data_IF_491149456263
#
_entry.id   IF_491149456263
#
_cell.length_a   1.000
_cell.length_b   1.000
_cell.length_c   1.000
_cell.angle_alpha   90.00
_cell.angle_beta   90.00
_cell.angle_gamma   90.00
#
_symmetry.space_group_name_H-M   'P 1'
#
loop_
_entity.id
_entity.type
_entity.pdbx_description
1 polymer ?
#
# COMPACT_ATOMS: atom_id res chain seq x y z
N UNK A 1 8.35 8.02 35.99
CA UNK A 1 8.53 6.94 36.67
C UNK A 1 7.31 5.91 36.09
N UNK A 2 6.34 6.80 36.06
CA UNK A 2 4.91 5.68 35.77
C UNK A 2 4.95 5.04 34.96
N UNK A 3 4.94 5.74 33.54
CA UNK A 3 5.32 5.37 32.28
C UNK A 3 5.64 4.10 32.23
N UNK A 4 6.89 3.81 32.47
CA UNK A 4 7.87 2.62 32.36
C UNK A 4 7.22 1.40 33.28
N UNK A 5 6.20 1.62 34.71
CA UNK A 5 5.73 1.19 35.12
C UNK A 5 4.52 0.55 34.64
N UNK A 6 4.10 1.38 33.63
CA UNK A 6 2.88 0.17 33.22
C UNK A 6 3.34 -0.18 31.94
N UNK A 7 4.84 -0.37 31.30
CA UNK A 7 4.53 -0.80 30.15
C UNK A 7 5.14 -2.45 30.61
N UNK A 8 4.63 -3.57 29.25
CA UNK A 8 4.67 -4.81 29.35
C UNK A 8 6.60 -5.01 29.08
N UNK A 9 6.70 -6.27 29.64
CA UNK A 9 7.91 -6.68 29.74
C UNK A 9 9.02 -6.66 28.22
N UNK A 10 9.81 -5.73 27.81
CA UNK A 10 9.71 -5.46 26.56
C UNK A 10 11.24 -5.55 26.07
N UNK A 11 12.21 -5.87 24.94
CA UNK A 11 13.18 -5.20 24.81
C UNK A 11 13.14 -3.61 24.69
N UNK A 12 12.16 -3.26 24.56
CA UNK A 12 12.11 -1.28 24.40
C UNK A 12 12.01 -1.43 25.77
N UNK A 13 11.41 -1.32 27.01
CA UNK A 13 10.75 -1.21 27.84
C UNK A 13 12.47 -1.25 29.16
N UNK A 14 13.02 -2.68 28.43
CA UNK A 14 14.56 -2.52 28.71
C UNK A 14 15.74 -1.72 28.56
N UNK A 15 15.52 -1.05 27.32
CA UNK A 15 16.18 0.16 26.19
C UNK A 15 16.09 1.25 27.42
N UNK A 16 14.65 1.62 27.54
CA UNK A 16 14.15 2.79 28.34
C UNK A 16 14.81 2.41 29.70
N UNK A 17 14.58 1.57 30.65
CA UNK A 17 14.81 1.29 31.91
C UNK A 17 16.40 1.49 31.94
N UNK A 18 17.29 1.45 31.09
CA UNK A 18 18.51 1.13 31.02
C UNK A 18 18.74 2.49 30.45
N UNK A 19 18.09 3.33 30.05
CA UNK A 19 18.95 5.05 29.49
C UNK A 19 18.20 5.55 30.85
N UNK A 20 17.37 5.44 31.53
CA UNK A 20 16.47 6.53 32.57
C UNK A 20 17.85 6.49 33.51
N UNK A 21 18.23 4.96 33.96
CA UNK A 21 19.27 4.62 34.81
C UNK A 21 20.21 5.44 34.69
N UNK A 22 20.99 5.64 33.71
CA UNK A 22 21.89 6.38 33.20
C UNK A 22 21.87 7.60 33.20
N UNK A 23 21.03 8.23 32.94
CA UNK A 23 20.64 9.73 33.33
C UNK A 23 20.41 10.12 34.95
N UNK A 24 19.48 9.16 35.61
CA UNK A 24 19.41 9.69 36.96
C UNK A 24 20.40 8.88 37.94
N UNK A 25 20.98 8.30 37.27
CA UNK A 25 22.48 7.84 38.12
C UNK A 25 21.63 6.22 39.16
N UNK A 26 20.33 6.02 39.03
CA UNK A 26 19.75 5.03 40.11
C UNK A 26 19.99 3.60 39.58
N UNK A 27 19.84 2.64 40.45
CA UNK A 27 20.27 1.74 39.86
C UNK A 27 19.46 1.20 39.18
N UNK A 28 19.39 0.07 37.89
CA UNK A 28 18.52 -0.57 37.07
C UNK A 28 17.66 -1.41 37.99
N UNK A 29 17.82 -1.92 39.12
CA UNK A 29 17.55 -2.55 39.76
C UNK A 29 16.33 -1.86 40.55
N UNK A 30 16.97 -0.61 40.78
CA UNK A 30 15.60 -0.20 41.64
C UNK A 30 14.84 0.86 40.63
N UNK A 31 14.69 0.65 39.73
CA UNK A 31 13.47 1.07 38.13
C UNK A 31 12.88 0.18 38.25
N UNK A 32 12.83 -1.43 38.49
CA UNK A 32 12.60 -2.38 38.67
C UNK A 32 10.95 -1.89 39.37
N UNK A 33 9.92 -1.20 38.92
CA UNK A 33 8.59 -1.14 39.64
C UNK A 33 8.04 -2.50 39.07
N UNK A 34 7.42 -3.21 40.37
CA UNK A 34 6.56 -4.16 40.62
C UNK A 34 5.72 -3.80 39.55
N UNK A 35 5.38 -4.75 38.35
CA UNK A 35 4.78 -4.38 37.41
C UNK A 35 3.39 -5.42 38.18
N UNK A 36 2.00 -4.26 38.74
CA UNK A 36 0.90 -4.74 38.83
C UNK A 36 0.41 -5.65 37.12
N UNK A 37 0.44 -6.57 37.44
CA UNK A 37 0.02 -7.83 36.35
C UNK A 37 -1.50 -7.29 36.15
N UNK A 38 -1.78 -5.89 35.53
CA UNK A 38 -3.48 -6.01 35.12
C UNK A 38 -3.24 -7.46 33.91
N UNK A 39 -3.94 -8.53 34.75
CA UNK A 39 -4.87 -9.37 33.72
C UNK A 39 -5.86 -9.27 33.11
N UNK A 40 -5.23 -8.48 32.00
CA UNK A 40 -6.65 -8.24 31.11
C UNK A 40 -7.72 -9.72 31.08
N UNK A 41 -8.30 -10.03 30.80
CA UNK A 41 -9.11 -11.23 30.64
C UNK A 41 -8.64 -11.93 29.37
N UNK A 42 -8.05 -12.98 29.43
CA UNK A 42 -7.49 -13.90 28.26
C UNK A 42 -8.68 -13.85 27.13
N UNK A 43 -8.12 -12.78 26.14
CA UNK A 43 -8.64 -13.22 24.63
C UNK A 43 -9.25 -14.41 24.37
N UNK A 44 -9.83 -15.14 24.73
CA UNK A 44 -10.18 -16.45 24.56
C UNK A 44 -10.07 -17.10 23.36
N UNK A 45 -9.29 -17.72 23.74
CA UNK A 45 -8.41 -18.70 22.25
C UNK A 45 -9.73 -19.22 21.55
N UNK A 46 -10.22 -18.76 20.90
CA UNK A 46 -11.19 -19.33 20.10
C UNK A 46 -10.34 -20.11 19.17
N UNK A 47 -10.27 -21.80 19.17
CA UNK A 47 -9.99 -22.53 18.27
C UNK A 47 -10.98 -21.91 17.33
N UNK A 48 -10.69 -20.58 16.61
CA UNK A 48 -11.81 -20.93 14.69
C UNK A 48 -11.00 -21.91 13.62
N UNK A 49 -12.07 -22.68 13.64
CA UNK A 49 -11.64 -23.25 12.23
C UNK A 49 -11.39 -22.87 11.46
N UNK A 50 -10.37 -23.26 10.72
CA UNK A 50 -9.98 -22.92 9.30
C UNK A 50 -10.89 -23.70 8.34
N UNK A 51 -11.53 -22.39 8.22
CA UNK A 51 -12.62 -22.29 7.29
C UNK A 51 -12.75 -20.91 6.49
N UNK A 52 -11.79 -20.77 5.41
CA UNK A 52 -11.63 -19.75 4.41
C UNK A 52 -12.98 -18.62 4.63
N UNK A 53 -12.40 -17.57 5.24
CA UNK A 53 -13.84 -16.37 5.12
C UNK A 53 -12.22 -14.96 5.33
N UNK A 54 -12.67 -14.59 4.20
CA UNK A 54 -11.87 -13.05 3.69
C UNK A 54 -10.91 -12.69 4.66
N UNK A 55 -9.65 -12.39 3.89
CA UNK A 55 -8.79 -11.22 4.71
C UNK A 55 -9.34 -10.21 4.91
N UNK A 56 -9.54 -9.77 5.89
CA UNK A 56 -9.73 -8.06 6.55
C UNK A 56 -8.60 -7.42 4.98
N UNK A 57 -9.51 -6.95 4.39
CA UNK A 57 -8.33 -6.04 3.60
C UNK A 57 -8.38 -4.64 4.18
N UNK A 58 -7.24 -4.43 5.35
CA UNK A 58 -7.36 -3.10 5.65
C UNK A 58 -6.53 -2.27 4.51
N UNK A 59 -6.73 -0.93 4.33
CA UNK A 59 -5.93 0.08 3.96
C UNK A 59 -4.48 0.46 4.21
N UNK A 60 -3.55 0.59 2.99
CA UNK A 60 -1.82 0.32 2.97
C UNK A 60 -1.68 1.64 3.29
N UNK A 61 -1.23 2.75 3.61
CA UNK A 61 -0.99 4.32 4.07
C UNK A 61 0.15 4.68 2.93
N UNK A 62 1.46 3.79 2.90
CA UNK A 62 2.85 3.61 2.08
C UNK A 62 2.41 2.88 0.63
N UNK A 63 1.09 2.49 0.34
CA UNK A 63 0.99 1.83 -1.22
C UNK A 63 0.46 2.59 -2.10
N UNK A 64 1.13 2.54 -3.35
CA UNK A 64 0.73 3.18 -4.85
C UNK A 64 -0.33 3.95 -4.54
N UNK A 65 -1.90 3.23 -4.52
CA UNK A 65 -3.20 3.80 -4.20
C UNK A 65 -2.67 4.87 -3.37
N UNK A 66 -2.39 4.44 -2.27
CA UNK A 66 -2.53 5.94 -1.22
C UNK A 66 -1.61 6.96 -1.47
N UNK A 67 -0.61 6.86 -2.26
CA UNK A 67 0.26 7.72 -2.90
C UNK A 67 -0.35 9.11 -4.12
N UNK A 68 -1.20 8.17 -4.91
CA UNK A 68 -1.85 8.53 -5.55
C UNK A 68 -3.16 9.34 -5.04
N UNK A 69 -3.96 8.48 -3.80
CA UNK A 69 -4.87 9.43 -3.55
C UNK A 69 -4.58 10.68 -2.49
N UNK A 70 -3.00 11.09 -2.07
CA UNK A 70 -2.83 11.54 -1.81
C UNK A 70 -2.79 12.97 -2.65
N UNK A 71 -2.28 12.51 -3.60
CA UNK A 71 -1.84 13.69 -4.89
C UNK A 71 -3.16 14.06 -5.59
N UNK A 72 -4.00 13.65 -5.57
CA UNK A 72 -5.30 13.54 -5.98
C UNK A 72 -6.39 14.75 -5.05
N UNK A 73 -6.02 14.23 -3.69
CA UNK A 73 -6.97 15.00 -2.72
C UNK A 73 -6.16 16.30 -2.33
N UNK A 74 -4.78 16.67 -3.08
CA UNK A 74 -3.84 17.90 -2.92
C UNK A 74 -4.19 18.99 -3.99
N UNK A 75 -4.44 18.08 -5.18
CA UNK A 75 -4.36 18.55 -6.90
C UNK A 75 -5.85 17.69 -7.37
N UNK A 76 -6.93 17.86 -7.03
CA UNK A 76 -7.99 17.64 -7.50
C UNK A 76 -8.38 17.31 -9.00
N UNK A 77 -7.31 18.32 -9.93
CA UNK A 77 -7.77 18.83 -10.88
C UNK A 77 -7.53 17.71 -12.12
N UNK A 78 -6.00 17.04 -11.27
CA UNK A 78 -5.28 15.73 -12.05
C UNK A 78 -5.87 15.05 -12.19
N UNK A 79 -7.20 14.65 -11.46
CA UNK A 79 -7.85 13.31 -11.99
C UNK A 79 -8.60 13.38 -13.49
N UNK A 80 -8.34 14.36 -14.27
CA UNK A 80 -8.68 14.12 -15.34
C UNK A 80 -7.16 13.85 -16.59
N UNK A 81 -6.52 13.91 -15.84
CA UNK A 81 -5.21 13.25 -16.16
C UNK A 81 -5.19 11.48 -16.17
N UNK A 82 -6.24 11.01 -15.77
CA UNK A 82 -5.86 9.66 -15.30
C UNK A 82 -6.79 8.72 -16.20
N UNK A 83 -6.24 8.71 -17.77
CA UNK A 83 -6.67 8.09 -18.76
C UNK A 83 -6.84 6.15 -18.08
N UNK A 84 -7.98 6.06 -18.17
CA UNK A 84 -8.32 4.21 -18.40
C UNK A 84 -8.53 4.17 -16.71
N UNK A 85 -9.62 4.38 -16.09
CA UNK A 85 -9.57 4.33 -14.33
C UNK A 85 -10.41 3.08 -14.26
N UNK A 86 -10.91 2.13 -15.62
CA UNK A 86 -11.74 0.79 -15.67
C UNK A 86 -10.40 -0.18 -15.22
N UNK A 87 -8.70 0.11 -15.84
CA UNK A 87 -7.88 -0.34 -15.93
C UNK A 87 -7.64 -1.25 -14.45
N UNK A 88 -7.91 0.07 -13.38
CA UNK A 88 -7.87 0.03 -11.81
C UNK A 88 -9.05 -1.09 -11.18
N UNK A 89 -10.21 -1.12 -11.75
CA UNK A 89 -10.94 -1.83 -10.93
C UNK A 89 -11.06 -3.25 -10.62
N UNK A 90 -10.17 -3.90 -10.74
CA UNK A 90 -9.91 -5.13 -11.06
C UNK A 90 -8.61 -5.34 -10.02
N UNK A 91 -8.13 -4.64 -9.23
CA UNK A 91 -7.02 -4.15 -7.90
C UNK A 91 -7.96 -4.83 -6.66
N UNK A 92 -6.78 -5.93 -6.46
CA UNK A 92 -7.25 -6.46 -4.57
C UNK A 92 -7.86 -5.73 -4.01
N UNK A 93 -6.49 -4.63 -3.79
CA UNK A 93 -6.08 -3.29 -3.17
C UNK A 93 -7.54 -2.12 -2.53
N UNK A 94 -7.66 -2.42 -1.53
CA UNK A 94 -8.80 -1.60 -0.92
C UNK A 94 -8.32 0.37 -1.15
N UNK A 95 -7.45 0.15 -1.34
CA UNK A 95 -6.61 1.77 -1.78
C UNK A 95 -7.22 2.52 -2.94
N UNK A 96 -6.91 0.99 -4.39
CA UNK A 96 -6.66 1.26 -5.42
C UNK A 96 -8.44 1.16 -5.82
N UNK A 97 -9.21 0.50 -4.93
CA UNK A 97 -10.78 0.88 -5.16
C UNK A 97 -10.89 2.85 -4.69
N UNK A 98 -10.81 2.99 -3.51
CA UNK A 98 -10.86 4.29 -3.13
C UNK A 98 -10.31 5.56 -4.25
N UNK A 99 -8.89 4.73 -4.95
CA UNK A 99 -8.13 5.95 -5.83
C UNK A 99 -9.17 6.19 -6.78
N UNK A 100 -10.14 5.28 -7.29
CA UNK A 100 -10.74 5.24 -8.44
C UNK A 100 -12.12 5.93 -8.22
N UNK A 101 -12.90 5.78 -7.11
CA UNK A 101 -14.02 6.58 -6.75
C UNK A 101 -13.59 7.93 -6.34
N UNK A 102 -12.31 8.34 -6.29
CA UNK A 102 -12.14 9.62 -5.64
C UNK A 102 -11.76 10.51 -7.17
N UNK A 103 -10.95 9.96 -7.79
CA UNK A 103 -10.64 10.02 -9.40
C UNK A 103 -12.08 10.34 -10.36
N UNK A 104 -12.96 9.42 -10.15
CA UNK A 104 -14.03 9.41 -10.87
C UNK A 104 -15.39 10.74 -10.16
N UNK A 105 -14.81 10.80 -8.59
CA UNK A 105 -15.52 12.24 -7.99
C UNK A 105 -14.97 13.44 -8.65
N UNK A 106 -13.92 13.78 -8.61
CA UNK A 106 -13.59 14.77 -8.80
C UNK A 106 -13.47 15.22 -10.19
N UNK A 107 -13.60 14.38 -11.50
CA UNK A 107 -13.86 14.21 -12.64
C UNK A 107 -15.08 14.60 -12.80
N UNK A 108 -16.25 13.96 -12.39
CA UNK A 108 -17.56 14.56 -12.13
C UNK A 108 -17.85 15.84 -11.71
N UNK A 109 -17.16 16.28 -10.69
CA UNK A 109 -17.49 17.21 -9.96
C UNK A 109 -16.32 18.01 -9.70
N UNK A 110 -15.84 18.65 -10.45
CA UNK A 110 -14.32 19.27 -10.31
C UNK A 110 -14.58 20.59 -9.77
N UNK A 111 -15.80 21.58 -9.19
CA UNK A 111 -15.57 22.70 -8.68
C UNK A 111 -15.51 22.35 -6.94
N UNK A 112 -15.80 20.84 -6.67
CA UNK A 112 -16.29 20.29 -5.28
C UNK A 112 -14.58 20.21 -4.45
N UNK A 113 -14.96 20.53 -3.50
CA UNK A 113 -13.55 19.87 -2.75
C UNK A 113 -13.51 18.76 -1.62
N UNK A 114 -12.38 18.41 -0.67
CA UNK A 114 -12.12 17.67 0.01
C UNK A 114 -13.56 17.35 1.20
N UNK A 115 -13.94 18.24 1.62
CA UNK A 115 -15.25 18.12 2.60
C UNK A 115 -16.22 17.57 1.84
N UNK A 116 -16.56 17.92 0.78
CA UNK A 116 -17.92 17.73 0.24
C UNK A 116 -17.58 15.94 -0.95
N UNK A 117 -16.06 15.57 -0.94
CA UNK A 117 -15.84 14.30 -1.13
C UNK A 117 -16.20 13.38 0.39
N UNK A 118 -15.40 13.83 1.22
CA UNK A 118 -15.82 13.14 2.42
C UNK A 118 -17.26 12.62 3.12
N UNK A 119 -18.17 13.71 2.46
CA UNK A 119 -19.60 13.75 3.03
C UNK A 119 -20.43 12.63 2.30
N UNK A 120 -19.76 11.84 1.07
CA UNK A 120 -19.89 11.51 -0.41
C UNK A 120 -19.38 9.55 0.74
N UNK A 121 -18.57 9.24 0.99
CA UNK A 121 -17.82 8.71 1.04
C UNK A 121 -18.19 7.71 2.91
N UNK A 122 -18.03 6.41 2.67
CA UNK A 122 -18.28 5.79 4.18
C UNK A 122 -17.21 6.04 5.07
N UNK A 123 -17.88 5.75 6.31
CA UNK A 123 -16.93 6.31 7.31
C UNK A 123 -15.69 5.77 7.68
N UNK A 124 -14.87 4.41 6.92
CA UNK A 124 -13.75 3.82 6.72
C UNK A 124 -12.68 4.73 6.17
N UNK A 125 -13.58 4.92 4.56
CA UNK A 125 -12.58 5.34 3.64
C UNK A 125 -12.26 6.73 3.75
N UNK A 126 -13.75 7.40 4.53
CA UNK A 126 -12.93 9.20 5.27
C UNK A 126 -12.04 9.17 6.07
N UNK A 127 -12.37 7.83 7.09
CA UNK A 127 -11.22 8.15 8.61
C UNK A 127 -9.69 7.82 7.20
N UNK A 128 -9.84 6.91 6.55
CA UNK A 128 -8.80 6.55 6.43
C UNK A 128 -7.67 7.93 5.35
N UNK A 129 -8.45 8.65 4.89
CA UNK A 129 -7.95 10.00 3.52
C UNK A 129 -7.93 10.67 5.02
N UNK A 130 -8.23 10.87 5.74
CA UNK A 130 -8.29 12.30 7.01
C UNK A 130 -6.79 11.48 7.66
N UNK A 131 -6.37 10.69 7.66
CA UNK A 131 -5.38 9.97 8.38
C UNK A 131 -4.09 10.30 7.48
N UNK A 132 -4.49 10.31 6.53
CA UNK A 132 -3.50 10.23 5.10
C UNK A 132 -3.24 11.63 4.43
N UNK A 133 -4.35 12.61 4.52
CA UNK A 133 -3.62 13.85 4.27
C UNK A 133 -3.06 14.39 5.58
N UNK A 134 -2.82 13.86 6.90
CA UNK A 134 -2.48 14.32 8.17
C UNK A 134 -1.18 13.66 7.86
N UNK A 135 -0.59 12.87 7.41
CA UNK A 135 0.49 11.96 7.64
C UNK A 135 0.94 12.27 6.22
N UNK A 136 0.81 12.64 5.02
CA UNK A 136 1.41 12.24 4.04
C UNK A 136 2.07 13.87 3.79
N UNK A 137 3.79 13.67 3.41
CA UNK A 137 4.24 14.93 2.77
C UNK A 137 4.30 16.24 1.88
N UNK A 138 3.36 16.95 1.82
CA UNK A 138 2.50 17.83 0.26
C UNK A 138 3.83 17.46 -0.88
N UNK A 139 3.33 16.97 -1.95
CA UNK A 139 4.39 17.18 -3.16
C UNK A 139 4.39 18.16 -3.77
N UNK A 140 5.71 18.91 -4.41
CA UNK A 140 4.82 20.34 -5.15
C UNK A 140 4.25 20.26 -5.82
N UNK A 141 3.82 21.23 -6.01
CA UNK A 141 2.48 21.38 -7.84
C UNK A 141 3.55 20.91 -9.02
N UNK A 142 4.66 21.68 -9.22
CA UNK A 142 5.19 21.48 -10.48
C UNK A 142 5.69 19.88 -10.52
N UNK A 143 5.84 19.43 -10.30
CA UNK A 143 5.87 17.79 -9.95
C UNK A 143 5.24 17.49 -9.84
N UNK A 144 3.64 17.62 -9.41
CA UNK A 144 2.70 16.86 -8.97
C UNK A 144 2.12 15.72 -10.21
N UNK A 145 2.24 16.28 -11.36
CA UNK A 145 1.53 15.74 -12.40
C UNK A 145 2.74 14.76 -13.32
N UNK A 146 4.05 14.75 -12.87
CA UNK A 146 5.29 13.88 -13.21
C UNK A 146 4.89 12.27 -12.19
N UNK A 147 5.05 12.80 -10.77
CA UNK A 147 4.64 11.78 -9.39
C UNK A 147 3.68 11.25 -10.03
N UNK A 148 2.26 11.75 -10.41
CA UNK A 148 1.57 10.75 -11.02
C UNK A 148 1.30 10.30 -11.48
N UNK A 149 2.14 10.49 -12.65
CA UNK A 149 2.03 9.50 -13.85
C UNK A 149 2.78 8.18 -13.92
N UNK A 150 4.11 8.44 -12.70
CA UNK A 150 5.10 7.92 -12.18
C UNK A 150 4.43 6.68 -11.27
N UNK A 151 3.58 6.90 -10.36
CA UNK A 151 2.51 6.36 -9.45
C UNK A 151 1.54 5.25 -10.78
N UNK A 152 0.95 5.58 -11.50
CA UNK A 152 0.29 5.16 -11.77
C UNK A 152 0.68 3.76 -13.12
N UNK A 153 2.10 4.24 -13.38
CA UNK A 153 2.57 3.42 -14.60
C UNK A 153 3.34 2.44 -13.38
N UNK A 154 3.79 2.36 -12.26
CA UNK A 154 4.37 1.31 -11.26
C UNK A 154 2.73 0.82 -10.83
N UNK A 155 2.15 1.32 -10.55
CA UNK A 155 0.49 0.09 -9.97
C UNK A 155 0.15 -0.29 -11.03
N UNK A 156 0.36 0.08 -12.07
CA UNK A 156 -0.02 -0.68 -13.70
C UNK A 156 0.81 -1.80 -13.82
N UNK A 157 2.33 -1.57 -13.71
CA UNK A 157 2.40 -2.68 -13.58
C UNK A 157 2.90 -3.86 -12.58
N UNK A 158 2.22 -3.55 -11.36
CA UNK A 158 1.85 -4.31 -10.42
C UNK A 158 0.65 -5.57 -10.42
N UNK A 159 -0.02 -4.68 -11.91
CA UNK A 159 -0.94 -5.90 -12.50
C UNK A 159 -0.20 -6.68 -12.94
N UNK A 160 0.75 -7.66 -12.74
CA UNK A 160 1.71 -8.75 -13.21
C UNK A 160 0.68 -9.49 -14.68
N UNK A 161 -0.96 -9.65 -14.75
CA UNK A 161 -1.44 -10.01 -15.55
C UNK A 161 -1.53 -9.19 -16.69
N UNK A 162 -2.49 -7.90 -16.43
CA UNK A 162 -2.94 -7.25 -17.68
C UNK A 162 -1.23 -6.55 -18.35
N UNK A 163 -0.66 -6.04 -17.07
CA UNK A 163 1.04 -6.19 -18.11
C UNK A 163 1.64 -7.34 -18.33
N UNK A 164 1.79 -8.85 -18.38
CA UNK A 164 1.96 -9.61 -19.04
C UNK A 164 1.19 -10.23 -20.34
N UNK A 165 -0.08 -9.40 -20.57
CA UNK A 165 -1.09 -9.14 -21.62
C UNK A 165 -0.54 -8.57 -22.85
N UNK A 166 -0.38 -7.12 -22.14
CA UNK A 166 0.33 -6.06 -22.50
C UNK A 166 1.65 -6.01 -24.07
N UNK A 167 2.60 -7.05 -22.94
CA UNK A 167 3.82 -7.02 -22.83
C UNK A 167 3.88 -8.76 -24.06
N UNK A 168 3.07 -9.34 -24.04
CA UNK A 168 3.18 -10.23 -24.81
C UNK A 168 2.59 -10.04 -26.52
N UNK A 169 1.34 -8.80 -26.58
CA UNK A 169 1.44 -8.18 -27.62
C UNK A 169 2.57 -7.76 -28.27
N UNK A 170 3.11 -6.52 -27.30
CA UNK A 170 4.37 -5.71 -28.20
C UNK A 170 5.30 -7.40 -28.65
N UNK A 171 5.51 -8.36 -27.49
CA UNK A 171 6.68 -9.41 -28.22
C UNK A 171 6.27 -9.73 -29.76
N UNK A 172 4.82 -10.26 -29.36
CA UNK A 172 4.39 -10.41 -31.45
C UNK A 172 4.95 -9.24 -32.39
N UNK A 173 4.58 -8.38 -31.86
CA UNK A 173 4.76 -7.29 -33.17
C UNK A 173 6.33 -7.25 -33.07
N UNK A 174 7.74 -7.80 -32.54
CA UNK A 174 8.72 -7.88 -32.30
C UNK A 174 9.58 -6.76 -31.68
N UNK A 175 8.83 -5.43 -31.13
CA UNK A 175 9.52 -4.29 -30.79
C UNK A 175 9.18 -4.32 -29.28
N UNK A 176 9.82 -5.61 -28.40
CA UNK A 176 10.41 -5.71 -27.09
C UNK A 176 11.68 -4.57 -26.80
N UNK A 177 11.67 -3.62 -25.93
CA UNK A 177 13.17 -3.19 -25.58
C UNK A 177 13.40 -4.35 -24.32
N UNK A 178 14.90 -3.87 -24.01
CA UNK A 178 15.79 -4.99 -22.73
C UNK A 178 15.35 -4.90 -21.78
N UNK A 179 14.22 -3.82 -21.53
CA UNK A 179 14.10 -3.27 -20.37
C UNK A 179 12.29 -4.20 -19.76
N UNK A 180 12.03 -3.91 -20.98
CA UNK A 180 10.70 -4.55 -21.19
C UNK A 180 10.48 -6.25 -21.09
N UNK A 181 11.81 -6.78 -22.15
CA UNK A 181 11.79 -8.15 -21.99
C UNK A 181 12.58 -8.96 -20.51
N UNK A 182 13.40 -7.86 -19.92
CA UNK A 182 13.40 -8.17 -18.56
C UNK A 182 12.19 -7.81 -17.72
N UNK A 183 10.90 -7.08 -18.11
CA UNK A 183 9.88 -7.22 -17.16
C UNK A 183 8.90 -8.27 -17.41
N UNK A 184 8.58 -8.83 -18.63
CA UNK A 184 7.73 -9.98 -18.78
C UNK A 184 8.48 -11.38 -18.30
N UNK A 185 9.73 -11.47 -18.40
CA UNK A 185 10.65 -12.21 -17.80
C UNK A 185 9.94 -11.94 -16.30
N UNK A 186 10.33 -11.73 -15.20
CA UNK A 186 10.21 -11.21 -13.76
C UNK A 186 8.88 -11.78 -13.70
N UNK A 187 7.79 -11.09 -14.33
CA UNK A 187 6.39 -11.08 -14.20
C UNK A 187 5.96 -12.61 -14.59
N UNK A 188 6.51 -13.79 -15.71
CA UNK A 188 6.27 -15.29 -15.91
C UNK A 188 7.38 -15.77 -14.91
N UNK A 189 7.97 -15.45 -14.25
CA UNK A 189 8.96 -16.15 -13.09
C UNK A 189 8.59 -16.09 -12.10
N UNK A 190 7.73 -15.06 -11.43
CA UNK A 190 7.13 -14.71 -10.12
C UNK A 190 5.71 -15.51 -10.05
N UNK A 191 5.02 -15.69 -11.84
CA UNK A 191 3.87 -17.01 -11.68
C UNK A 191 4.26 -17.60 -12.33
N UNK A 192 5.20 -18.46 -12.06
CA UNK A 192 5.80 -19.99 -12.93
C UNK A 192 5.04 -21.17 -12.23
N UNK A 193 4.34 -21.23 -11.56
CA UNK A 193 3.41 -22.37 -10.44
C UNK A 193 2.29 -22.04 -11.93
N UNK A 194 1.57 -21.43 -12.40
CA UNK A 194 0.94 -20.79 -12.92
C UNK A 194 0.70 -20.99 -14.36
N UNK A 195 1.98 -20.91 -14.67
CA UNK A 195 2.04 -20.62 -16.09
C UNK A 195 2.19 -21.68 -17.38
N UNK A 196 1.32 -21.63 -17.98
CA UNK A 196 0.72 -22.68 -19.51
C UNK A 196 2.14 -23.32 -20.11
N UNK A 197 1.81 -24.45 -20.69
CA UNK A 197 2.77 -24.39 -21.74
C UNK A 197 3.32 -23.84 -23.01
N UNK A 198 2.25 -22.58 -23.44
CA UNK A 198 2.66 -21.37 -24.50
C UNK A 198 3.53 -20.50 -22.98
N UNK A 199 3.36 -20.19 -21.70
CA UNK A 199 4.43 -18.84 -21.03
C UNK A 199 5.68 -19.63 -20.72
N UNK A 200 5.44 -21.17 -20.44
CA UNK A 200 6.50 -21.63 -20.66
C UNK A 200 7.86 -21.71 -21.72
N UNK A 201 7.22 -21.41 -22.61
CA UNK A 201 7.75 -21.79 -24.20
C UNK A 201 8.30 -20.06 -24.61
N UNK A 202 7.41 -19.37 -24.38
CA UNK A 202 7.80 -17.80 -24.41
C UNK A 202 9.00 -17.29 -23.20
N UNK A 203 8.76 -17.89 -22.44
CA UNK A 203 9.96 -17.77 -20.74
C UNK A 203 11.26 -18.25 -21.90
N UNK A 204 10.97 -19.55 -21.80
CA UNK A 204 12.54 -20.05 -22.66
C UNK A 204 13.08 -19.12 -23.96
N UNK A 205 12.06 -18.34 -24.68
CA UNK A 205 12.60 -17.83 -25.81
C UNK A 205 13.32 -16.33 -25.33
N UNK A 206 12.55 -15.49 -24.28
CA UNK A 206 12.54 -14.46 -24.11
C UNK A 206 14.21 -14.99 -23.05
N UNK A 207 14.91 -16.29 -22.99
CA UNK A 207 15.98 -16.25 -22.13
C UNK A 207 17.02 -16.39 -22.97
N UNK A 208 16.39 -16.75 -24.61
CA UNK A 208 17.67 -16.83 -25.11
C UNK A 208 17.79 -15.75 -26.10
N UNK A 209 17.01 -14.78 -26.20
CA UNK A 209 17.24 -13.19 -26.83
C UNK A 209 18.22 -12.39 -26.05
N UNK A 210 18.65 -13.11 -24.81
CA UNK A 210 19.53 -12.15 -23.67
C UNK A 210 21.11 -12.10 -24.19
#
# INVERSE_FOLDING_TARGET
MELLSTMQESSIKRLLESEVAKVTGLDPSDLKTKSKTTRYPDRIRKQDNIEDKERDKSFEPSGLGSKILSVLLTYPYLSKEIEDLDNFSDFSQPEVHLMVEVASYFTDNPDNGISDLLSTLDKDSASFIGALISTHDPIDEKNAKEYLKDCLFNLRKSDSVTRIFELKEIFENGNLTEDETFELQQHLLSNIHKLEEPEKNLLKALSQKS
#
